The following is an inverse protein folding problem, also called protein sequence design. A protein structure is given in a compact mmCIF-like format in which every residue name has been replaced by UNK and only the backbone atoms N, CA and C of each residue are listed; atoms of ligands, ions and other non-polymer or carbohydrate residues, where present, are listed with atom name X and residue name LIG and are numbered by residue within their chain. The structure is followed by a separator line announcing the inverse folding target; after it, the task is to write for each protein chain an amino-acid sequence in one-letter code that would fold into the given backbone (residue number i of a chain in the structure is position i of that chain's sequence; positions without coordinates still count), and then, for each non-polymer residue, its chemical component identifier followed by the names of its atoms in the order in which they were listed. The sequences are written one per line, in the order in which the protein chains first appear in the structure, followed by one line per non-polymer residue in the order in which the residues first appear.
data_IF_664209829143
#
_entry.id   IF_664209829143
#
_cell.length_a   1.000
_cell.length_b   1.000
_cell.length_c   1.000
_cell.angle_alpha   90.00
_cell.angle_beta   90.00
_cell.angle_gamma   90.00
#
_symmetry.space_group_name_H-M   'P 1'
#
loop_
_entity.id
_entity.type
_entity.pdbx_description
1 polymer ?
#
# COMPACT_ATOMS: atom_id res chain seq x y z
N UNK A 1 -28.47 -9.69 -7.06
CA UNK A 1 -30.14 -10.59 -6.98
C UNK A 1 -30.98 -9.43 -6.07
N UNK A 2 -32.62 -9.19 -6.52
CA UNK A 2 -33.48 -8.39 -5.73
C UNK A 2 -33.81 -9.37 -4.53
N UNK A 3 -32.83 -8.74 -3.25
CA UNK A 3 -33.15 -9.02 -1.87
C UNK A 3 -33.38 -8.10 -1.33
N UNK A 4 -34.63 -7.34 -1.51
CA UNK A 4 -35.34 -6.59 -1.07
C UNK A 4 -37.12 -7.05 -0.53
N UNK A 5 -36.92 -7.64 0.78
CA UNK A 5 -37.91 -7.74 1.65
C UNK A 5 -37.73 -9.66 2.08
N UNK A 6 -36.91 -10.06 2.89
CA UNK A 6 -37.63 -10.86 3.14
C UNK A 6 -38.91 -11.37 4.17
N UNK A 7 -39.98 -11.76 3.74
CA UNK A 7 -41.43 -11.66 4.61
C UNK A 7 -42.25 -10.59 4.62
N UNK A 8 -42.06 -9.95 4.01
CA UNK A 8 -43.29 -8.64 3.68
C UNK A 8 -43.62 -8.40 2.23
N UNK A 9 -44.65 -8.49 1.16
CA UNK A 9 -44.81 -7.77 -0.12
C UNK A 9 -44.53 -6.31 0.13
N UNK A 10 -43.81 -5.57 -0.51
CA UNK A 10 -43.49 -4.14 -1.18
C UNK A 10 -44.12 -4.54 -2.85
N UNK A 11 -45.19 -4.03 -3.41
CA UNK A 11 -44.87 -3.65 -4.74
C UNK A 11 -43.36 -3.23 -5.29
N UNK A 12 -42.56 -2.59 -4.64
CA UNK A 12 -41.72 -1.48 -5.36
C UNK A 12 -40.59 -2.22 -5.05
N UNK A 13 -40.64 -3.30 -6.40
CA UNK A 13 -38.93 -3.80 -6.63
C UNK A 13 -38.73 -2.99 -7.90
N UNK A 14 -38.36 -1.98 -8.39
CA UNK A 14 -38.12 -0.72 -9.12
C UNK A 14 -37.33 -1.35 -10.13
N UNK A 15 -36.96 -2.49 -10.27
CA UNK A 15 -36.38 -3.08 -11.72
C UNK A 15 -37.23 -3.19 -12.68
N UNK A 16 -36.79 -2.76 -13.97
CA UNK A 16 -37.58 -2.11 -14.96
C UNK A 16 -37.99 -3.72 -15.79
N UNK A 17 -37.02 -4.71 -15.90
CA UNK A 17 -37.28 -6.59 -16.32
C UNK A 17 -38.26 -6.78 -14.95
N UNK A 18 -38.43 -6.48 -14.03
CA UNK A 18 -39.39 -7.80 -13.24
C UNK A 18 -40.49 -6.76 -12.83
N UNK A 19 -40.90 -4.89 -13.34
CA UNK A 19 -42.19 -4.29 -13.93
C UNK A 19 -42.82 -5.28 -14.81
N UNK A 20 -41.97 -5.41 -16.14
CA UNK A 20 -42.22 -6.03 -17.40
C UNK A 20 -42.49 -7.48 -17.01
N UNK A 21 -41.62 -8.24 -16.47
CA UNK A 21 -42.10 -9.83 -16.50
C UNK A 21 -43.68 -10.09 -15.19
N UNK A 22 -43.34 -9.06 -14.50
CA UNK A 22 -44.70 -9.17 -13.40
C UNK A 22 -45.98 -8.81 -14.33
N UNK A 23 -45.95 -7.75 -15.48
CA UNK A 23 -47.25 -7.84 -16.04
C UNK A 23 -47.81 -8.56 -16.87
N UNK A 24 -46.61 -9.46 -17.19
CA UNK A 24 -46.85 -10.34 -18.13
C UNK A 24 -47.19 -11.87 -18.14
N UNK A 25 -46.67 -12.05 -16.95
CA UNK A 25 -46.69 -13.49 -16.58
C UNK A 25 -47.58 -13.85 -15.40
N UNK A 26 -47.92 -13.24 -14.65
CA UNK A 26 -48.43 -13.00 -13.18
C UNK A 26 -47.81 -14.07 -11.93
N UNK A 27 -46.15 -13.98 -12.34
CA UNK A 27 -45.44 -14.60 -11.52
C UNK A 27 -45.31 -14.10 -9.89
N UNK A 28 -46.22 -14.61 -9.16
CA UNK A 28 -46.36 -14.54 -7.65
C UNK A 28 -44.83 -15.24 -7.30
N UNK A 29 -43.89 -14.25 -6.91
CA UNK A 29 -42.71 -14.68 -6.97
C UNK A 29 -42.36 -14.50 -4.88
N UNK A 30 -42.72 -15.97 -4.66
CA UNK A 30 -42.82 -16.45 -3.35
C UNK A 30 -41.10 -15.99 -2.79
N UNK A 31 -40.77 -15.33 -1.77
CA UNK A 31 -39.36 -14.80 -1.28
C UNK A 31 -38.88 -16.20 -1.16
N UNK A 32 -37.39 -16.59 -1.37
CA UNK A 32 -36.75 -17.06 -0.52
C UNK A 32 -36.44 -17.52 0.58
N UNK A 33 -36.85 -18.44 1.30
CA UNK A 33 -37.13 -18.07 2.63
C UNK A 33 -35.16 -18.90 2.96
N UNK A 34 -34.69 -17.89 3.09
CA UNK A 34 -33.12 -17.75 3.42
C UNK A 34 -33.34 -18.06 4.76
N UNK A 35 -33.65 -17.33 5.84
CA UNK A 35 -33.97 -17.50 7.31
C UNK A 35 -34.03 -19.16 7.63
N UNK A 36 -34.80 -19.99 6.75
CA UNK A 36 -34.90 -21.28 7.28
C UNK A 36 -34.30 -22.73 6.82
N UNK A 37 -33.11 -21.85 5.78
CA UNK A 37 -32.20 -22.79 5.34
C UNK A 37 -31.20 -23.33 6.78
N UNK A 38 -30.73 -24.78 6.75
CA UNK A 38 -29.80 -25.00 7.35
C UNK A 38 -28.63 -24.32 7.37
N UNK A 39 -27.44 -23.81 8.54
CA UNK A 39 -26.46 -23.30 8.38
C UNK A 39 -25.49 -23.37 7.49
N UNK A 40 -25.20 -24.58 6.81
CA UNK A 40 -23.99 -25.11 5.88
C UNK A 40 -24.15 -24.27 4.48
N UNK A 41 -25.85 -24.95 3.93
CA UNK A 41 -26.51 -23.62 2.85
C UNK A 41 -26.51 -22.63 3.12
N UNK A 42 -26.75 -21.33 3.86
CA UNK A 42 -26.55 -20.24 4.31
C UNK A 42 -25.33 -20.19 4.11
N UNK A 43 -24.40 -20.49 4.45
CA UNK A 43 -23.03 -20.26 4.55
C UNK A 43 -22.41 -20.06 3.07
N UNK A 44 -22.93 -20.91 2.47
CA UNK A 44 -22.57 -21.26 0.82
C UNK A 44 -22.99 -20.07 0.12
N UNK A 45 -24.42 -20.02 0.18
CA UNK A 45 -25.11 -18.93 -0.19
C UNK A 45 -24.42 -17.49 0.30
N UNK A 46 -24.02 -17.37 1.24
CA UNK A 46 -23.07 -15.86 1.60
C UNK A 46 -22.03 -15.84 1.09
N UNK A 47 -21.35 -16.85 0.83
CA UNK A 47 -19.78 -16.57 0.35
C UNK A 47 -20.07 -16.17 -1.50
N UNK A 48 -20.92 -16.24 -1.88
CA UNK A 48 -21.31 -16.28 -2.78
C UNK A 48 -21.94 -15.13 -3.49
N UNK A 49 -22.20 -14.23 -2.13
CA UNK A 49 -22.84 -13.23 -2.34
C UNK A 49 -21.32 -12.10 -2.23
N UNK A 50 -21.35 -10.73 -2.61
CA UNK A 50 -20.89 -9.63 -2.90
C UNK A 50 -20.71 -8.78 -1.62
N UNK A 51 -19.78 -8.35 -0.80
CA UNK A 51 -19.60 -6.97 0.29
C UNK A 51 -21.04 -6.32 0.39
N UNK A 52 -21.67 -5.81 -0.44
CA UNK A 52 -22.94 -4.86 -0.53
C UNK A 52 -24.17 -5.98 -0.53
N UNK A 53 -24.01 -6.97 -0.90
CA UNK A 53 -24.84 -7.68 -0.65
C UNK A 53 -24.85 -8.61 0.60
N UNK A 54 -23.70 -8.45 1.22
CA UNK A 54 -23.48 -8.98 2.93
C UNK A 54 -24.14 -7.68 3.63
N UNK A 55 -23.92 -6.83 3.35
CA UNK A 55 -24.45 -5.69 4.51
C UNK A 55 -25.62 -5.60 4.28
N UNK A 56 -26.42 -5.31 3.18
CA UNK A 56 -27.78 -5.48 3.07
C UNK A 56 -28.43 -6.79 3.53
N UNK A 57 -28.00 -7.92 3.70
CA UNK A 57 -28.17 -9.17 4.17
C UNK A 57 -28.21 -8.79 5.98
N UNK A 58 -27.16 -8.11 6.15
CA UNK A 58 -27.09 -7.54 7.59
C UNK A 58 -28.45 -7.07 8.30
N UNK A 59 -28.28 -5.91 7.33
CA UNK A 59 -29.71 -4.78 6.99
C UNK A 59 -31.73 -5.27 7.79
N UNK A 60 -31.93 -6.64 6.96
CA UNK A 60 -32.40 -7.20 6.51
C UNK A 60 -32.71 -8.23 7.64
N UNK A 61 -32.11 -8.53 8.65
CA UNK A 61 -32.24 -9.17 9.87
C UNK A 61 -30.80 -9.06 11.30
N UNK A 62 -31.59 -9.13 12.03
CA UNK A 62 -30.31 -8.96 13.18
C UNK A 62 -29.92 -10.35 13.71
N UNK A 63 -30.40 -11.53 13.39
CA UNK A 63 -30.26 -12.74 13.14
C UNK A 63 -29.14 -12.85 11.94
N UNK A 64 -29.33 -12.69 10.86
CA UNK A 64 -28.25 -12.88 9.84
C UNK A 64 -26.74 -11.81 10.27
N UNK A 65 -26.68 -10.36 10.59
CA UNK A 65 -26.13 -9.52 11.30
C UNK A 65 -25.20 -10.64 12.06
N UNK A 66 -25.47 -11.17 13.28
CA UNK A 66 -25.17 -12.60 13.62
C UNK A 66 -24.45 -13.43 13.29
N UNK A 67 -25.29 -13.77 12.35
CA UNK A 67 -24.84 -15.47 11.72
C UNK A 67 -23.06 -14.58 10.31
N UNK A 68 -23.32 -13.51 9.94
CA UNK A 68 -22.13 -12.76 9.39
C UNK A 68 -21.16 -12.41 10.33
N UNK A 69 -21.34 -12.03 11.32
CA UNK A 69 -20.62 -11.50 12.74
C UNK A 69 -19.46 -12.35 13.28
N UNK A 70 -20.18 -13.79 12.98
CA UNK A 70 -19.64 -15.20 13.53
C UNK A 70 -18.92 -15.87 12.88
N UNK A 71 -19.61 -15.53 11.14
CA UNK A 71 -18.53 -16.47 10.63
C UNK A 71 -17.56 -15.31 9.49
N UNK A 72 -17.69 -14.43 9.59
CA UNK A 72 -17.14 -13.46 9.03
C UNK A 72 -16.76 -13.67 7.52
N UNK A 73 -17.00 -12.70 6.54
CA UNK A 73 -17.31 -12.60 5.26
C UNK A 73 -15.69 -12.41 4.80
N UNK A 74 -14.70 -13.63 3.63
CA UNK A 74 -13.91 -12.97 3.79
C UNK A 74 -13.33 -11.61 2.75
N UNK A 75 -13.03 -10.79 2.68
CA UNK A 75 -12.40 -9.84 1.82
C UNK A 75 -10.61 -9.94 2.06
N UNK A 76 -9.98 -9.01 1.31
CA UNK A 76 -8.98 -8.71 1.43
C UNK A 76 -8.71 -7.34 2.37
N UNK A 77 -9.19 -6.84 1.76
CA UNK A 77 -9.05 -5.31 2.58
C UNK A 77 -10.51 -4.44 2.60
N UNK A 78 -10.17 -3.84 3.77
CA UNK A 78 -11.76 -2.88 4.16
C UNK A 78 -10.88 -1.36 4.43
N UNK A 79 -11.56 -0.27 3.71
CA UNK A 79 -11.54 0.95 4.43
C UNK A 79 -12.70 1.41 4.79
N UNK A 80 -12.28 2.64 5.69
CA UNK A 80 -13.57 3.50 6.18
C UNK A 80 -13.01 5.00 5.89
N UNK A 81 -13.87 5.77 5.27
CA UNK A 81 -13.72 6.76 4.55
C UNK A 81 -14.14 7.94 5.67
N UNK A 82 -14.18 8.57 6.56
CA UNK A 82 -14.86 9.34 7.09
C UNK A 82 -14.38 10.39 7.42
N UNK A 83 -15.48 11.59 7.78
CA UNK A 83 -15.44 12.71 7.62
C UNK A 83 -16.62 13.36 8.32
N UNK A 84 -17.27 14.65 8.94
CA UNK A 84 -18.19 14.88 9.49
C UNK A 84 -19.97 14.52 9.19
N UNK A 85 -19.86 14.56 7.46
CA UNK A 85 -20.42 14.66 6.57
C UNK A 85 -21.12 12.90 5.83
N UNK A 86 -20.26 12.42 6.15
CA UNK A 86 -20.69 11.12 5.58
C UNK A 86 -19.58 9.74 5.99
N UNK A 87 -20.08 8.56 5.94
CA UNK A 87 -19.22 7.47 6.46
C UNK A 87 -19.08 6.67 5.38
N UNK A 88 -18.12 6.14 4.96
CA UNK A 88 -17.75 5.35 3.56
C UNK A 88 -17.14 3.60 3.92
N UNK A 89 -17.94 2.61 3.63
CA UNK A 89 -16.93 1.22 3.96
C UNK A 89 -16.62 1.02 2.41
N UNK A 90 -15.24 1.02 2.18
CA UNK A 90 -15.23 0.36 0.84
C UNK A 90 -14.30 -1.27 1.47
N UNK A 91 -14.39 -2.26 0.64
CA UNK A 91 -14.60 -3.48 0.74
C UNK A 91 -13.73 -4.10 -0.51
N UNK A 92 -12.47 -4.25 -0.70
CA UNK A 92 -11.77 -4.92 -1.32
C UNK A 92 -11.28 -6.72 -1.79
N UNK A 93 -12.08 -7.50 -2.63
CA UNK A 93 -11.57 -8.39 -3.20
C UNK A 93 -10.66 -8.76 -4.52
N UNK A 94 -9.47 -8.72 -4.12
CA UNK A 94 -8.24 -8.88 -5.28
C UNK A 94 -8.84 -9.63 -6.65
N UNK A 95 -8.62 -9.72 -7.70
CA UNK A 95 -7.90 -8.63 -8.54
C UNK A 95 -8.21 -7.15 -8.44
N UNK A 96 -9.88 -7.18 -8.56
CA UNK A 96 -10.42 -6.28 -9.19
C UNK A 96 -12.26 -6.31 -8.82
N UNK A 97 -12.29 -6.51 -7.18
CA UNK A 97 -13.67 -6.47 -7.06
C UNK A 97 -13.67 -4.78 -5.79
N UNK A 98 -13.90 -4.04 -5.83
CA UNK A 98 -14.17 -2.95 -4.88
C UNK A 98 -15.50 -2.15 -4.74
N UNK A 99 -16.43 -2.50 -3.67
CA UNK A 99 -17.54 -2.06 -3.35
C UNK A 99 -17.46 -1.28 -2.50
N UNK A 100 -18.01 -0.23 -2.58
CA UNK A 100 -18.15 1.03 -1.54
C UNK A 100 -19.81 0.83 -1.21
N UNK A 101 -19.96 1.22 0.61
CA UNK A 101 -21.20 1.35 1.06
C UNK A 101 -21.04 2.85 1.46
N UNK A 102 -21.67 3.19 1.30
CA UNK A 102 -22.15 5.06 1.57
C UNK A 102 -23.28 5.34 2.52
N UNK A 103 -22.75 5.66 3.49
CA UNK A 103 -23.89 6.26 4.63
C UNK A 103 -23.71 7.70 5.05
N UNK A 104 -24.71 8.77 4.41
CA UNK A 104 -24.64 9.84 4.66
C UNK A 104 -24.70 10.33 6.20
N UNK A 105 -23.94 11.28 6.88
CA UNK A 105 -24.41 11.71 8.10
C UNK A 105 -25.45 13.28 8.52
N UNK A 106 -25.89 13.20 9.29
CA UNK A 106 -27.01 14.31 9.45
C UNK A 106 -27.08 14.32 10.92
N UNK A 107 -26.83 15.70 11.42
CA UNK A 107 -27.15 16.12 12.69
C UNK A 107 -28.92 15.67 13.23
N UNK A 108 -28.60 15.36 14.29
CA UNK A 108 -29.95 14.66 15.37
C UNK A 108 -30.88 13.44 14.56
N UNK A 109 -29.98 12.77 13.66
CA UNK A 109 -30.68 11.57 13.41
C UNK A 109 -30.94 10.56 14.37
N UNK A 110 -31.83 9.61 14.34
CA UNK A 110 -32.21 8.34 15.56
C UNK A 110 -30.30 7.75 15.28
N UNK A 111 -30.40 7.32 16.73
CA UNK A 111 -29.49 6.61 17.19
C UNK A 111 -29.46 5.05 16.65
N UNK A 112 -28.60 4.73 15.77
CA UNK A 112 -28.65 3.39 15.14
C UNK A 112 -27.60 2.24 16.33
N UNK A 113 -28.64 1.61 16.63
CA UNK A 113 -28.29 -0.22 17.66
C UNK A 113 -27.86 -1.61 16.65
N UNK A 114 -28.44 -1.67 15.50
CA UNK A 114 -28.37 -2.75 14.74
C UNK A 114 -28.37 -2.20 13.34
N UNK A 115 -27.68 -3.04 12.72
CA UNK A 115 -27.65 -2.95 10.93
C UNK A 115 -29.16 -2.51 10.69
N UNK A 116 -30.42 -3.95 11.22
CA UNK A 116 -31.92 -3.34 10.66
C UNK A 116 -32.31 -2.49 11.13
N UNK A 117 -31.64 -1.44 11.77
CA UNK A 117 -32.43 -0.14 11.88
C UNK A 117 -31.76 0.66 10.63
N UNK A 118 -31.27 0.27 9.69
CA UNK A 118 -31.16 0.92 8.44
C UNK A 118 -31.87 0.33 7.56
N UNK A 119 -32.60 -0.95 8.04
CA UNK A 119 -33.52 -1.49 6.91
C UNK A 119 -34.14 -0.66 5.81
N UNK A 120 -35.04 0.09 6.47
CA UNK A 120 -36.25 1.38 5.65
C UNK A 120 -35.41 2.18 5.08
N UNK A 121 -34.11 2.61 5.38
CA UNK A 121 -33.00 3.44 4.88
C UNK A 121 -32.16 3.44 3.10
N UNK A 122 -32.45 2.35 2.86
CA UNK A 122 -32.04 2.14 1.30
C UNK A 122 -32.64 3.10 0.36
N UNK A 123 -31.26 3.52 -0.15
CA UNK A 123 -31.61 4.93 -1.57
C UNK A 123 -31.47 3.97 -2.85
N UNK A 124 -30.44 3.53 -2.83
CA UNK A 124 -29.68 3.47 -4.25
C UNK A 124 -29.13 2.51 -4.77
N UNK A 125 -28.45 1.72 -5.77
CA UNK A 125 -27.42 1.13 -5.91
C UNK A 125 -27.34 1.14 -7.32
N UNK A 126 -25.97 0.87 -7.35
CA UNK A 126 -25.16 0.62 -8.96
C UNK A 126 -24.30 -0.47 -8.54
N UNK A 127 -23.36 -0.75 -9.72
CA UNK A 127 -22.38 -2.01 -9.82
C UNK A 127 -21.37 -2.13 -8.62
N UNK A 128 -21.02 -0.69 -8.10
CA UNK A 128 -19.92 -0.74 -7.41
C UNK A 128 -20.50 0.67 -6.04
N UNK A 129 -21.50 0.78 -5.88
CA UNK A 129 -21.74 1.67 -4.97
C UNK A 129 -23.15 1.02 -4.40
N UNK A 130 -23.33 1.58 -3.05
CA UNK A 130 -24.63 0.91 -2.02
C UNK A 130 -25.12 1.91 -1.48
N UNK A 131 -25.90 3.12 -1.42
CA UNK A 131 -26.18 4.08 -0.58
C UNK A 131 -27.23 4.10 0.10
N UNK A 132 -26.85 4.12 1.51
CA UNK A 132 -27.98 4.02 2.60
C UNK A 132 -28.17 5.54 2.92
N UNK A 133 -29.35 6.14 3.47
CA UNK A 133 -30.05 7.19 4.12
C UNK A 133 -29.42 7.34 5.53
N UNK A 134 -28.98 8.44 5.92
CA UNK A 134 -28.30 9.41 6.98
C UNK A 134 -28.24 8.56 8.21
N UNK A 135 -27.26 8.61 8.97
CA UNK A 135 -26.83 8.02 10.57
C UNK A 135 -26.55 9.24 11.16
N UNK A 136 -26.36 9.42 12.33
CA UNK A 136 -26.10 10.19 13.36
C UNK A 136 -24.82 10.13 13.70
N UNK A 137 -23.61 11.73 13.48
CA UNK A 137 -22.46 11.22 13.44
C UNK A 137 -21.73 10.29 15.00
N UNK A 138 -22.62 10.45 15.89
CA UNK A 138 -22.33 10.01 17.21
C UNK A 138 -21.87 8.41 17.10
N UNK A 139 -23.00 7.82 15.88
CA UNK A 139 -22.51 6.38 15.66
C UNK A 139 -21.58 5.97 14.58
N UNK A 140 -20.91 6.80 13.88
CA UNK A 140 -19.77 6.76 12.70
C UNK A 140 -18.87 5.35 13.36
N UNK A 141 -18.18 5.46 14.52
CA UNK A 141 -17.24 4.23 14.84
C UNK A 141 -17.78 2.88 15.47
N UNK A 142 -18.96 3.36 15.55
CA UNK A 142 -19.80 1.92 16.04
C UNK A 142 -20.36 1.28 14.85
N UNK A 143 -20.81 2.24 14.02
CA UNK A 143 -20.98 1.58 12.86
C UNK A 143 -19.49 1.01 11.57
N UNK A 144 -18.69 1.52 12.29
CA UNK A 144 -17.56 0.52 11.74
C UNK A 144 -17.59 -0.71 11.99
N UNK A 145 -17.25 -0.30 13.54
CA UNK A 145 -16.67 -1.77 14.23
C UNK A 145 -18.23 -2.58 13.93
N UNK A 146 -19.42 -1.93 13.73
CA UNK A 146 -20.19 -3.57 13.08
C UNK A 146 -20.29 -3.60 12.12
N UNK A 147 -20.13 -2.95 11.34
CA UNK A 147 -19.57 -3.09 9.37
C UNK A 147 -18.31 -4.08 9.46
N UNK A 148 -17.20 -3.78 10.30
CA UNK A 148 -15.83 -4.40 10.04
C UNK A 148 -15.64 -5.93 10.88
N UNK A 149 -17.20 -5.97 11.75
CA UNK A 149 -16.99 -7.01 12.60
C UNK A 149 -17.79 -8.19 11.81
N UNK A 150 -18.41 -8.27 10.49
CA UNK A 150 -19.29 -9.09 9.72
C UNK A 150 -18.10 -9.67 8.55
N UNK A 151 -16.87 -9.21 8.36
CA UNK A 151 -15.55 -9.29 7.97
C UNK A 151 -14.60 -10.15 8.23
N UNK A 152 -14.04 -10.50 8.06
CA UNK A 152 -12.29 -11.18 7.44
C UNK A 152 -11.52 -10.37 6.83
N UNK A 153 -10.53 -10.02 6.59
CA UNK A 153 -9.81 -9.20 5.87
C UNK A 153 -8.17 -8.85 6.68
N UNK A 154 -7.21 -8.85 5.54
CA UNK A 154 -5.54 -8.68 5.96
C UNK A 154 -5.29 -7.55 6.15
N UNK A 155 -6.23 -6.38 5.62
CA UNK A 155 -5.90 -4.53 6.07
C UNK A 155 -6.84 -4.13 6.30
N UNK A 156 -6.99 -3.43 7.60
CA UNK A 156 -8.12 -2.26 7.64
C UNK A 156 -7.38 -0.98 7.54
N UNK A 157 -7.86 0.61 6.72
CA UNK A 157 -7.49 1.65 6.43
C UNK A 157 -8.67 2.34 6.72
N UNK A 158 -7.90 3.36 7.54
CA UNK A 158 -8.70 4.52 8.47
C UNK A 158 -8.35 5.77 7.51
N UNK A 159 -9.61 6.35 6.83
CA UNK A 159 -9.44 7.59 5.76
C UNK A 159 -10.19 8.26 6.37
N UNK A 160 -9.48 9.67 6.36
CA UNK A 160 -9.77 10.88 7.00
C UNK A 160 -9.92 11.96 6.16
N UNK A 161 -11.09 12.95 5.66
CA UNK A 161 -10.73 13.62 4.74
C UNK A 161 -10.73 15.40 5.64
N UNK A 162 -9.55 16.14 5.32
CA UNK A 162 -9.09 16.78 6.50
C UNK A 162 -9.58 17.92 6.12
N UNK A 163 -10.07 18.30 5.01
CA UNK A 163 -11.08 19.58 4.45
C UNK A 163 -12.79 19.47 4.77
N UNK A 164 -12.78 18.26 5.51
CA UNK A 164 -14.62 17.80 5.78
C UNK A 164 -14.15 17.32 7.25
N UNK A 165 -13.57 17.61 7.85
CA UNK A 165 -13.36 16.81 9.37
C UNK A 165 -13.09 18.04 10.30
N UNK A 166 -13.90 18.56 11.09
CA UNK A 166 -13.43 19.29 12.16
C UNK A 166 -12.32 18.70 12.65
N UNK A 167 -11.51 19.49 13.95
CA UNK A 167 -9.93 19.20 14.01
C UNK A 167 -10.49 18.08 15.70
N UNK A 168 -11.75 18.55 15.96
CA UNK A 168 -11.83 18.29 17.64
C UNK A 168 -12.45 16.30 17.39
N UNK A 169 -13.33 16.29 16.41
CA UNK A 169 -13.96 15.22 15.81
C UNK A 169 -12.50 14.47 14.95
N UNK A 170 -11.89 14.54 14.43
CA UNK A 170 -10.80 14.17 13.78
C UNK A 170 -9.78 13.53 15.01
N UNK A 171 -9.88 14.18 16.05
CA UNK A 171 -8.84 13.82 17.20
C UNK A 171 -9.69 12.66 18.04
N UNK A 172 -10.81 12.61 18.06
CA UNK A 172 -11.77 11.96 18.47
C UNK A 172 -11.43 10.61 17.95
N UNK A 173 -11.74 10.70 16.47
CA UNK A 173 -12.17 9.51 15.83
C UNK A 173 -10.59 9.03 15.81
N UNK A 174 -9.37 9.45 15.66
CA UNK A 174 -8.00 9.17 15.56
C UNK A 174 -7.78 8.31 17.16
N UNK A 175 -8.45 8.74 18.18
CA UNK A 175 -8.22 8.41 19.60
C UNK A 175 -8.67 6.77 19.41
N UNK A 176 -10.31 6.72 19.16
CA UNK A 176 -10.62 5.69 19.13
C UNK A 176 -10.07 4.44 17.98
N UNK A 177 -9.04 4.83 16.98
CA UNK A 177 -8.82 4.22 15.83
C UNK A 177 -7.67 3.27 16.54
N UNK A 178 -7.09 4.42 17.16
CA UNK A 178 -5.58 3.82 18.16
C UNK A 178 -5.63 2.80 19.05
N UNK A 179 -7.01 2.59 19.53
CA UNK A 179 -7.36 2.10 20.79
C UNK A 179 -8.23 0.67 19.98
N UNK A 180 -8.20 0.68 18.55
CA UNK A 180 -8.55 -0.56 17.89
C UNK A 180 -6.89 -1.27 18.18
N UNK A 181 -6.89 -2.99 18.36
CA UNK A 181 -5.76 -3.64 18.56
C UNK A 181 -6.17 -4.46 17.08
N UNK A 182 -6.31 -3.89 15.89
CA UNK A 182 -6.04 -5.08 14.96
C UNK A 182 -4.62 -4.57 14.23
N UNK A 183 -4.38 -5.98 13.80
CA UNK A 183 -2.87 -6.14 12.92
C UNK A 183 -2.79 -5.29 11.72
N UNK A 184 -1.47 -4.53 11.44
CA UNK A 184 -1.62 -4.08 10.20
C UNK A 184 -2.28 -2.50 9.73
N UNK A 185 -2.70 -2.12 10.88
CA UNK A 185 -3.44 -0.78 10.00
C UNK A 185 -3.00 0.35 9.42
N UNK A 186 -3.66 1.20 8.30
CA UNK A 186 -2.94 2.12 8.09
C UNK A 186 -3.90 3.28 7.90
N UNK A 187 -3.90 4.14 8.49
CA UNK A 187 -4.03 5.40 8.40
C UNK A 187 -3.60 6.49 7.47
N UNK A 188 -4.50 6.75 6.34
CA UNK A 188 -4.57 7.91 5.73
C UNK A 188 -5.36 8.72 5.65
N UNK A 189 -4.62 10.59 5.12
CA UNK A 189 -5.27 11.72 5.70
C UNK A 189 -5.53 12.38 3.88
N UNK A 190 -6.77 12.48 3.51
CA UNK A 190 -6.76 13.09 2.42
C UNK A 190 -7.19 14.03 1.84
N UNK A 191 -6.79 15.19 1.36
CA UNK A 191 -8.09 16.69 1.08
C UNK A 191 -7.37 17.39 1.80
N UNK A 192 -7.26 18.95 1.79
CA UNK A 192 -6.90 19.69 2.49
C UNK A 192 -5.40 19.63 2.40
N UNK A 193 -4.93 20.64 3.75
CA UNK A 193 -3.80 21.01 3.85
C UNK A 193 -3.37 20.90 5.61
N UNK A 194 -2.74 20.36 6.01
CA UNK A 194 -2.37 20.53 7.56
C UNK A 194 -1.68 22.02 7.73
N UNK A 195 -1.89 22.27 8.98
CA UNK A 195 -0.96 23.05 9.60
C UNK A 195 0.34 22.52 10.44
N UNK A 196 1.44 22.70 10.82
CA UNK A 196 2.70 22.29 11.60
C UNK A 196 2.36 21.82 12.67
N UNK A 197 1.08 23.08 13.33
CA UNK A 197 0.93 22.07 14.82
C UNK A 197 -0.08 20.84 14.94
N UNK A 198 -0.89 20.61 13.86
CA UNK A 198 -2.07 19.63 13.69
C UNK A 198 -0.85 18.25 13.50
N UNK A 199 -0.47 18.72 12.25
CA UNK A 199 0.57 17.67 11.91
C UNK A 199 1.81 16.52 12.71
N UNK A 200 2.29 17.78 13.36
CA UNK A 200 3.29 17.32 14.69
C UNK A 200 2.04 16.88 15.89
N UNK A 201 0.96 17.02 16.18
CA UNK A 201 -0.44 16.41 17.43
C UNK A 201 -0.68 15.10 16.89
N UNK A 202 -0.68 15.36 15.50
CA UNK A 202 -0.61 13.39 15.27
C UNK A 202 -0.07 12.84 14.57
N UNK A 203 1.32 13.20 14.18
CA UNK A 203 2.41 12.27 13.92
C UNK A 203 2.81 11.86 15.69
N UNK A 204 2.23 12.61 16.29
CA UNK A 204 3.40 12.20 18.09
C UNK A 204 2.24 10.97 18.78
N UNK A 205 0.93 11.13 18.70
CA UNK A 205 0.61 10.06 18.47
C UNK A 205 0.18 9.04 17.94
N UNK A 206 0.35 8.81 16.39
CA UNK A 206 0.44 7.39 16.07
C UNK A 206 1.92 6.82 16.27
N UNK A 207 1.23 5.38 16.50
CA UNK A 207 2.74 4.42 16.88
C UNK A 207 3.17 4.34 15.76
N UNK A 208 4.53 4.74 15.35
CA UNK A 208 5.27 3.96 14.69
C UNK A 208 5.48 2.46 13.95
N UNK A 209 4.55 1.54 14.56
CA UNK A 209 4.15 0.52 13.90
C UNK A 209 2.73 0.38 13.32
N UNK A 210 2.38 1.64 12.76
CA UNK A 210 1.47 1.50 12.24
C UNK A 210 1.64 2.15 10.79
N UNK A 211 0.84 2.16 9.72
CA UNK A 211 1.31 2.61 8.34
C UNK A 211 0.70 4.28 8.20
N UNK A 212 1.67 5.16 7.65
CA UNK A 212 0.63 6.10 7.42
C UNK A 212 0.89 7.04 5.67
N UNK A 213 -0.23 7.32 5.52
CA UNK A 213 -0.49 7.66 3.77
C UNK A 213 -0.92 9.13 4.04
N UNK A 214 -0.28 10.38 3.73
CA UNK A 214 -0.40 11.95 3.85
C UNK A 214 -0.28 11.85 2.15
N UNK A 215 -1.95 12.33 1.87
CA UNK A 215 -2.39 12.24 0.43
C UNK A 215 -2.83 14.40 0.58
N UNK A 216 -2.53 14.42 2.02
CA UNK A 216 -3.16 15.95 2.04
C UNK A 216 -1.88 17.20 1.53
N UNK A 217 -2.15 18.63 2.23
CA UNK A 217 -0.95 19.19 1.67
C UNK A 217 0.41 19.18 3.37
N UNK A 218 1.23 19.21 3.16
CA UNK A 218 2.17 19.37 4.20
C UNK A 218 3.08 20.59 4.22
N UNK A 219 3.11 21.19 5.00
CA UNK A 219 4.11 22.35 5.13
C UNK A 219 5.79 22.18 4.38
N UNK A 220 6.26 22.96 3.37
CA UNK A 220 7.52 23.01 2.70
C UNK A 220 8.82 22.80 3.95
N UNK A 221 8.30 23.41 5.00
CA UNK A 221 9.55 23.69 6.12
C UNK A 221 8.84 22.57 7.34
N UNK A 222 8.29 21.72 7.32
CA UNK A 222 7.86 21.19 8.19
C UNK A 222 9.16 19.92 8.46
N UNK A 223 8.84 19.60 9.88
CA UNK A 223 10.27 18.72 10.13
C UNK A 223 9.13 18.04 11.53
N UNK A 224 9.44 16.59 11.25
CA UNK A 224 9.54 15.70 12.46
C UNK A 224 10.08 14.27 13.04
N UNK A 225 10.92 14.00 14.27
CA UNK A 225 11.31 13.24 14.66
C UNK A 225 10.95 11.68 13.89
N UNK A 226 9.61 11.68 14.32
CA UNK A 226 8.86 10.30 13.83
C UNK A 226 8.44 9.89 12.24
N UNK A 227 8.77 11.31 11.38
CA UNK A 227 8.29 11.34 10.32
C UNK A 227 8.56 9.92 9.20
N UNK A 228 9.97 10.13 9.57
CA UNK A 228 9.86 8.91 8.83
C UNK A 228 10.58 7.50 9.47
N UNK A 229 10.28 7.15 10.55
CA UNK A 229 9.69 6.03 11.00
C UNK A 229 8.59 5.34 11.12
N UNK A 230 7.79 4.76 11.09
CA UNK A 230 6.72 4.46 10.41
C UNK A 230 6.93 3.11 9.41
N UNK A 231 6.57 2.18 9.98
CA UNK A 231 6.33 0.99 9.27
C UNK A 231 6.18 0.95 7.84
N UNK A 232 5.10 1.70 7.10
CA UNK A 232 5.27 2.17 5.89
C UNK A 232 4.66 3.79 5.63
N UNK A 233 5.25 4.39 4.95
CA UNK A 233 4.94 6.12 4.74
C UNK A 233 4.38 5.94 3.35
N UNK A 234 3.43 6.74 3.03
CA UNK A 234 3.27 7.95 1.86
C UNK A 234 3.23 9.01 1.82
N UNK A 235 4.01 9.97 1.30
CA UNK A 235 3.85 11.27 1.14
C UNK A 235 3.24 11.86 -0.40
N UNK A 236 2.15 12.53 -0.78
CA UNK A 236 2.32 12.69 -2.05
C UNK A 236 2.87 14.41 -1.85
N UNK A 237 3.45 14.54 -1.06
CA UNK A 237 4.10 16.24 -0.71
C UNK A 237 5.31 15.58 0.31
N UNK A 238 6.36 15.70 -0.53
CA UNK A 238 7.36 15.16 -0.06
C UNK A 238 9.21 16.17 -0.25
N UNK A 239 8.27 17.75 -0.75
CA UNK A 239 9.82 18.32 -0.94
C UNK A 239 10.21 18.69 0.71
N UNK A 240 9.84 18.77 1.35
CA UNK A 240 10.58 18.94 2.46
C UNK A 240 11.50 17.79 3.16
N UNK A 241 11.86 16.62 2.68
CA UNK A 241 12.62 15.34 2.45
C UNK A 241 13.51 15.63 2.04
N UNK A 242 14.92 15.66 2.98
CA UNK A 242 15.95 15.51 2.36
C UNK A 242 17.12 14.34 2.29
N UNK A 243 17.88 14.13 1.71
CA UNK A 243 18.88 13.24 1.35
C UNK A 243 19.28 12.50 2.16
N UNK A 244 19.28 13.34 3.29
CA UNK A 244 19.83 13.17 4.86
C UNK A 244 18.84 12.26 5.96
N UNK A 245 17.32 13.07 5.31
CA UNK A 245 16.76 12.37 6.14
C UNK A 245 16.64 11.27 5.68
N UNK A 246 16.17 10.57 4.40
CA UNK A 246 16.50 9.49 3.55
C UNK A 246 17.31 8.27 3.87
N UNK A 247 18.48 8.88 4.21
CA UNK A 247 19.72 8.25 4.84
C UNK A 247 19.37 7.28 6.39
N UNK A 248 18.49 8.44 7.02
CA UNK A 248 18.40 8.08 8.61
C UNK A 248 17.17 6.91 8.23
N UNK A 249 16.52 6.52 7.36
CA UNK A 249 15.41 5.30 7.43
C UNK A 249 16.00 4.31 8.17
N UNK A 250 15.22 3.54 8.86
CA UNK A 250 15.80 2.38 9.39
C UNK A 250 13.60 1.36 9.52
N UNK A 251 13.02 1.01 8.66
CA UNK A 251 12.15 0.68 8.86
C UNK A 251 12.03 -0.96 7.91
N UNK A 252 10.80 -2.00 8.49
CA UNK A 252 10.73 -3.03 7.89
C UNK A 252 10.10 -2.77 6.36
N UNK A 253 8.94 -2.27 6.40
CA UNK A 253 8.19 -1.71 5.21
C UNK A 253 9.05 -0.22 4.23
N UNK A 254 7.38 -0.03 3.38
CA UNK A 254 8.23 0.92 2.26
C UNK A 254 8.03 2.25 2.48
N UNK A 255 9.24 3.48 1.86
CA UNK A 255 9.15 4.58 1.96
C UNK A 255 8.26 4.88 0.19
N UNK A 256 7.03 5.42 0.25
CA UNK A 256 6.47 6.22 -1.09
C UNK A 256 6.59 7.93 -0.95
N UNK A 257 7.28 8.43 -1.99
CA UNK A 257 7.46 9.71 -2.19
C UNK A 257 6.72 10.39 -3.63
N UNK A 258 6.06 11.15 -2.93
CA UNK A 258 4.92 11.94 -4.25
C UNK A 258 5.77 12.56 -5.32
N UNK A 259 5.80 14.00 -4.99
CA UNK A 259 6.56 15.32 -5.49
C UNK A 259 7.91 15.52 -4.29
N UNK A 260 8.78 15.50 -5.05
CA UNK A 260 10.27 15.86 -4.49
C UNK A 260 10.92 16.75 -5.09
N UNK A 261 12.29 17.08 -3.96
CA UNK A 261 13.38 18.04 -4.59
C UNK A 261 14.36 16.70 -5.23
N UNK A 262 14.14 15.76 -5.35
CA UNK A 262 15.35 15.16 -5.76
C UNK A 262 15.38 14.83 -6.67
N UNK A 263 17.12 15.25 -7.40
CA UNK A 263 18.18 14.97 -8.60
C UNK A 263 18.42 13.97 -8.28
N UNK A 264 19.34 13.37 -9.64
CA UNK A 264 20.03 11.95 -10.08
C UNK A 264 21.30 12.36 -8.97
N UNK A 265 22.15 13.28 -8.66
CA UNK A 265 23.01 13.69 -7.33
C UNK A 265 21.98 12.90 -6.12
N UNK A 266 21.19 13.68 -5.74
CA UNK A 266 20.79 13.12 -4.58
C UNK A 266 20.19 11.77 -4.56
N UNK A 267 20.32 10.68 -5.39
CA UNK A 267 19.95 9.55 -5.70
C UNK A 267 21.30 8.90 -5.69
N UNK A 268 22.79 9.13 -6.60
CA UNK A 268 23.45 9.06 -6.14
C UNK A 268 24.59 9.04 -5.11
N UNK A 269 24.22 9.91 -4.41
CA UNK A 269 24.57 9.90 -3.12
C UNK A 269 23.72 8.67 -1.68
N UNK A 270 22.40 8.47 -2.13
CA UNK A 270 21.60 7.77 -1.13
C UNK A 270 21.93 6.48 -1.40
N UNK A 271 22.45 6.16 -3.04
CA UNK A 271 22.78 5.01 -3.35
C UNK A 271 24.25 4.79 -2.77
N UNK A 272 24.85 5.27 -2.39
CA UNK A 272 26.73 5.27 -2.20
C UNK A 272 26.34 4.69 -1.02
N UNK A 273 25.37 5.76 0.01
CA UNK A 273 25.20 5.33 1.52
C UNK A 273 24.62 4.39 1.74
N UNK A 274 23.38 3.76 0.99
CA UNK A 274 23.15 2.17 0.89
C UNK A 274 24.23 1.47 0.84
N UNK A 275 24.76 1.28 -0.24
CA UNK A 275 26.18 0.42 -0.45
C UNK A 275 27.24 0.00 0.86
N UNK A 276 27.23 1.26 1.28
CA UNK A 276 28.30 1.41 2.49
C UNK A 276 27.52 1.07 3.91
N UNK A 277 26.77 1.02 4.20
CA UNK A 277 25.38 0.61 4.59
C UNK A 277 25.79 -0.63 5.85
N UNK A 278 25.47 -0.67 7.12
CA UNK A 278 25.42 -2.04 7.69
C UNK A 278 24.44 -2.75 8.35
N UNK A 279 23.34 -2.12 7.87
CA UNK A 279 22.02 -1.86 8.51
C UNK A 279 20.96 -2.08 7.57
N UNK A 280 19.67 -2.82 7.83
CA UNK A 280 18.75 -2.72 7.08
C UNK A 280 18.30 -1.30 7.23
N UNK A 281 18.14 -0.46 5.99
CA UNK A 281 17.13 0.40 6.05
C UNK A 281 15.74 0.57 5.36
N UNK A 282 15.45 -0.28 4.92
CA UNK A 282 14.02 -0.22 4.07
C UNK A 282 13.55 -1.97 3.16
N UNK A 283 12.96 -2.10 2.75
CA UNK A 283 12.34 -3.12 1.86
C UNK A 283 12.63 -2.34 0.55
N UNK A 284 11.77 -1.74 0.55
CA UNK A 284 11.50 -0.91 -0.82
C UNK A 284 11.09 0.82 -0.73
N UNK A 285 11.62 1.94 -1.84
CA UNK A 285 11.67 3.22 -1.99
C UNK A 285 11.19 2.89 -3.26
N UNK A 286 9.94 4.21 -3.14
CA UNK A 286 9.47 4.84 -4.36
C UNK A 286 9.38 6.33 -4.26
N UNK A 287 9.90 7.25 -5.64
CA UNK A 287 9.95 8.28 -5.51
C UNK A 287 9.95 8.96 -6.90
N UNK A 288 8.97 10.04 -7.05
CA UNK A 288 9.26 10.81 -8.18
C UNK A 288 10.12 12.10 -8.31
N UNK A 289 10.91 11.88 -9.03
CA UNK A 289 12.07 12.77 -9.12
C UNK A 289 11.75 14.24 -9.28
N UNK A 290 12.70 15.33 -9.11
CA UNK A 290 12.28 16.70 -9.28
C UNK A 290 11.57 16.63 -10.27
N UNK A 291 10.36 17.96 -10.18
CA UNK A 291 9.78 18.43 -11.94
C UNK A 291 10.85 18.74 -12.86
N UNK A 292 10.28 18.54 -14.09
CA UNK A 292 11.59 18.51 -15.15
C UNK A 292 12.89 18.04 -14.75
N UNK A 293 13.34 17.50 -13.96
CA UNK A 293 14.62 16.67 -13.60
C UNK A 293 14.62 15.75 -15.03
N UNK A 294 15.87 15.95 -15.91
CA UNK A 294 16.38 14.81 -16.97
C UNK A 294 17.46 13.76 -16.68
N UNK A 295 16.69 12.96 -16.83
CA UNK A 295 17.86 11.59 -15.85
C UNK A 295 18.76 11.20 -16.31
N UNK A 296 20.07 11.20 -15.89
CA UNK A 296 21.07 11.06 -16.27
C UNK A 296 21.46 10.23 -15.65
N UNK A 297 22.19 8.86 -16.25
CA UNK A 297 22.20 7.75 -16.04
C UNK A 297 23.52 7.80 -15.06
N UNK A 298 24.88 8.63 -15.84
CA UNK A 298 26.03 8.26 -15.51
C UNK A 298 26.63 9.07 -14.34
N UNK A 299 25.46 9.95 -13.96
CA UNK A 299 25.59 10.57 -12.63
C UNK A 299 25.08 10.20 -11.57
N UNK A 300 23.69 9.46 -12.07
CA UNK A 300 23.04 8.22 -10.84
C UNK A 300 24.85 7.05 -10.19
N UNK A 301 24.99 6.82 -11.24
CA UNK A 301 25.93 5.55 -11.04
C UNK A 301 27.46 6.00 -11.21
N UNK A 302 27.60 7.34 -10.92
CA UNK A 302 28.91 8.25 -10.39
C UNK A 302 29.62 7.22 -9.48
N UNK A 303 30.68 6.54 -9.65
CA UNK A 303 31.68 5.62 -8.51
C UNK A 303 31.25 4.51 -7.91
N UNK A 304 30.24 3.76 -8.45
CA UNK A 304 28.85 3.05 -8.03
C UNK A 304 29.68 1.69 -8.68
N UNK A 305 29.67 0.63 -8.56
CA UNK A 305 29.74 -0.44 -9.36
C UNK A 305 28.62 -1.31 -8.96
N UNK A 306 28.15 -1.31 -10.60
CA UNK A 306 26.65 -1.93 -10.88
C UNK A 306 26.76 -2.70 -11.69
N UNK A 307 25.52 -3.70 -11.98
CA UNK A 307 25.18 -4.22 -13.18
C UNK A 307 23.59 -3.55 -13.66
N UNK A 308 23.94 -3.56 -14.95
CA UNK A 308 22.95 -2.75 -15.90
C UNK A 308 22.55 -3.78 -16.48
N UNK A 309 20.66 -3.77 -16.87
CA UNK A 309 19.80 -4.38 -17.64
C UNK A 309 18.81 -3.43 -18.65
N UNK A 310 18.72 -3.98 -19.72
CA UNK A 310 17.13 -2.82 -20.44
C UNK A 310 16.52 -4.14 -20.63
N UNK A 311 15.57 -3.80 -19.92
CA UNK A 311 14.02 -4.62 -20.70
C UNK A 311 13.21 -3.98 -21.17
N UNK A 312 12.31 -4.70 -22.00
CA UNK A 312 11.32 -3.95 -22.49
C UNK A 312 10.35 -2.94 -21.78
N UNK A 313 10.34 -3.51 -20.58
CA UNK A 313 9.84 -2.67 -19.64
C UNK A 313 10.35 -1.39 -18.39
N UNK A 314 11.64 -1.51 -18.30
CA UNK A 314 12.76 -0.20 -18.31
C UNK A 314 14.19 -0.57 -17.75
N UNK A 315 14.27 0.22 -17.34
CA UNK A 315 16.19 0.39 -17.33
C UNK A 315 16.29 0.03 -15.94
N UNK A 316 17.25 -0.94 -15.48
CA UNK A 316 17.25 -1.73 -14.45
C UNK A 316 18.99 -1.85 -13.91
N UNK A 317 19.39 -1.36 -12.69
CA UNK A 317 20.28 -1.24 -12.11
C UNK A 317 20.59 -2.19 -10.80
N UNK A 318 21.37 -2.79 -10.94
CA UNK A 318 21.71 -3.77 -9.23
C UNK A 318 23.20 -3.53 -9.07
N UNK A 319 22.80 -2.98 -7.43
CA UNK A 319 24.28 -2.79 -6.95
C UNK A 319 24.06 -3.45 -5.09
N UNK A 320 25.55 -4.14 -5.29
CA UNK A 320 25.63 -5.20 -4.09
C UNK A 320 26.38 -3.95 -2.70
N UNK A 321 25.46 -4.27 -1.67
CA UNK A 321 25.75 -3.98 -0.20
C UNK A 321 27.42 -4.30 -0.18
N UNK A 322 28.05 -3.33 0.80
CA UNK A 322 29.66 -3.83 0.69
C UNK A 322 29.45 -5.30 2.25
N UNK A 323 28.95 -4.82 3.02
CA UNK A 323 28.72 -5.76 4.30
C UNK A 323 27.42 -6.84 4.34
N UNK A 324 27.64 -7.58 3.11
CA UNK A 324 26.21 -8.40 2.71
C UNK A 324 26.82 -9.63 3.68
N UNK A 325 27.21 -9.79 4.41
CA UNK A 325 27.75 -10.97 5.39
C UNK A 325 26.28 -10.78 6.53
N UNK A 326 25.97 -9.18 6.95
CA UNK A 326 25.39 -9.15 8.49
C UNK A 326 23.55 -8.85 7.63
N UNK A 327 23.55 -8.46 6.17
CA UNK A 327 22.86 -8.01 6.19
C UNK A 327 21.52 -9.26 5.11
N UNK A 328 20.14 -9.52 5.57
CA UNK A 328 19.56 -10.63 4.60
C UNK A 328 19.52 -10.00 3.62
N UNK A 329 19.00 -9.05 3.23
CA UNK A 329 18.53 -8.08 1.77
C UNK A 329 20.04 -7.55 1.39
N UNK A 330 21.08 -7.84 0.78
CA UNK A 330 22.27 -7.32 0.44
C UNK A 330 22.17 -6.96 -1.03
N UNK A 331 21.32 -7.20 -1.61
CA UNK A 331 21.20 -6.64 -3.09
C UNK A 331 19.93 -5.61 -3.69
N UNK A 332 20.95 -4.31 -3.64
CA UNK A 332 19.70 -3.14 -4.13
C UNK A 332 19.26 -3.44 -5.69
N UNK A 333 17.72 -3.19 -5.90
CA UNK A 333 17.58 -2.98 -7.98
C UNK A 333 16.45 -1.77 -7.76
N UNK A 334 17.43 -1.00 -8.39
CA UNK A 334 17.29 0.11 -8.79
C UNK A 334 16.62 0.44 -10.07
N UNK A 335 14.82 0.99 -10.58
CA UNK A 335 14.18 0.69 -11.53
C UNK A 335 13.82 2.13 -11.85
N UNK A 336 14.32 2.68 -13.01
CA UNK A 336 13.80 4.13 -13.74
C UNK A 336 13.18 4.14 -14.73
N UNK A 337 11.92 4.31 -14.37
CA UNK A 337 10.79 4.26 -15.55
C UNK A 337 10.78 6.12 -15.91
N UNK A 338 9.81 5.61 -17.55
CA UNK A 338 9.90 6.57 -18.58
C UNK A 338 9.08 7.78 -17.93
N UNK A 339 8.49 7.67 -16.45
CA UNK A 339 7.72 8.91 -16.17
C UNK A 339 8.69 9.58 -14.92
N UNK A 340 9.78 9.69 -14.84
CA UNK A 340 10.82 10.41 -14.17
C UNK A 340 10.18 9.60 -12.57
N UNK A 341 10.19 8.48 -12.04
CA UNK A 341 9.88 7.74 -10.81
C UNK A 341 11.02 6.96 -11.34
N UNK A 342 11.42 6.85 -9.83
CA UNK A 342 12.14 5.74 -9.36
C UNK A 342 11.93 4.89 -8.07
N UNK A 343 12.07 3.74 -8.58
CA UNK A 343 11.83 2.78 -7.56
C UNK A 343 12.94 1.36 -7.41
N UNK A 344 13.13 1.73 -5.63
CA UNK A 344 14.16 1.09 -5.18
C UNK A 344 13.47 -0.76 -4.29
N UNK A 345 14.65 -1.20 -4.43
CA UNK A 345 14.25 -2.86 -3.35
C UNK A 345 15.17 -3.35 -3.27
N UNK A 346 15.28 -3.62 -1.81
CA UNK A 346 16.20 -4.37 -1.33
C UNK A 346 16.08 -6.01 -1.10
N UNK A 347 16.92 -6.97 -2.08
CA UNK A 347 16.27 -8.18 -2.25
C UNK A 347 17.37 -9.25 -1.68
N UNK A 348 16.93 -10.64 -1.22
CA UNK A 348 17.90 -11.24 -0.91
C UNK A 348 19.11 -11.78 -1.62
N UNK A 349 20.04 -12.20 -1.70
CA UNK A 349 21.12 -13.25 -2.51
C UNK A 349 20.39 -13.83 -3.33
N UNK A 350 19.49 -14.92 -2.68
CA UNK A 350 19.05 -15.99 -3.36
C UNK A 350 17.91 -15.75 -4.57
N UNK A 351 17.31 -14.48 -4.78
CA UNK A 351 16.34 -14.17 -5.45
C UNK A 351 16.80 -13.78 -6.70
N UNK A 352 17.93 -13.48 -6.67
CA UNK A 352 18.61 -12.89 -8.26
C UNK A 352 19.93 -13.65 -8.22
N UNK A 353 20.62 -14.90 -7.90
CA UNK A 353 21.58 -15.12 -8.00
C UNK A 353 22.68 -15.04 -8.97
N UNK A 354 22.18 -15.24 -10.32
CA UNK A 354 22.43 -14.85 -11.23
C UNK A 354 23.51 -13.35 -11.25
N UNK A 355 22.90 -12.42 -10.67
CA UNK A 355 23.26 -11.00 -10.89
C UNK A 355 23.87 -10.82 -9.67
N UNK A 356 23.96 -11.42 -9.07
CA UNK A 356 24.44 -11.22 -7.45
C UNK A 356 25.94 -11.66 -7.40
N UNK A 357 26.24 -12.59 -8.45
CA UNK A 357 27.31 -13.65 -8.69
C UNK A 357 28.16 -12.58 -9.66
N UNK A 358 27.01 -11.50 -10.72
CA UNK A 358 28.19 -10.79 -11.26
C UNK A 358 28.71 -9.86 -10.49
N UNK A 359 28.17 -9.09 -9.87
CA UNK A 359 28.41 -8.35 -8.60
C UNK A 359 29.46 -8.90 -7.96
N UNK A 360 29.68 -10.33 -7.27
CA UNK A 360 30.91 -10.71 -7.03
C UNK A 360 32.10 -10.91 -7.53
N UNK A 361 31.69 -11.10 -8.97
CA UNK A 361 32.76 -11.48 -9.87
C UNK A 361 33.25 -10.02 -10.35
N UNK A 362 33.01 -8.61 -10.41
CA UNK A 362 33.19 -7.54 -10.37
C UNK A 362 33.75 -6.48 -9.33
N UNK A 363 33.61 -7.14 -8.09
CA UNK A 363 34.04 -6.83 -6.26
C UNK A 363 35.60 -7.40 -7.17
N UNK A 364 35.75 -8.69 -7.41
CA UNK A 364 36.67 -9.62 -7.07
C UNK A 364 37.72 -8.93 -8.72
N UNK A 365 37.50 -8.83 -9.34
CA UNK A 365 38.26 -8.20 -10.46
C UNK A 365 39.25 -6.78 -9.93
N UNK A 366 38.59 -6.13 -9.31
CA UNK A 366 38.40 -4.57 -8.94
C UNK A 366 39.90 -4.99 -7.87
N UNK A 367 39.65 -5.59 -7.15
CA UNK A 367 40.80 -6.29 -6.09
C UNK A 367 41.68 -6.55 -6.38
N UNK A 368 41.51 -7.53 -7.90
CA UNK A 368 42.93 -8.50 -8.30
C UNK A 368 43.33 -7.23 -9.26
N UNK A 369 42.68 -5.95 -9.68
CA UNK A 369 43.46 -4.99 -10.31
C UNK A 369 44.61 -4.28 -9.69
N UNK A 370 43.72 -4.06 -8.72
CA UNK A 370 44.32 -3.23 -7.06
C UNK A 370 45.60 -3.78 -6.80
N UNK A 371 45.64 -5.03 -6.31
CA UNK A 371 46.46 -6.42 -5.72
C UNK A 371 48.02 -5.98 -7.15
N UNK A 372 47.18 -5.99 -8.18
CA UNK A 372 48.43 -6.39 -9.20
C UNK A 372 48.87 -4.90 -9.32
N UNK A 373 48.37 -3.31 -9.49
CA UNK A 373 49.37 -2.12 -9.18
C UNK A 373 49.62 -2.20 -7.78
N UNK A 374 49.46 -2.87 -6.77
CA UNK A 374 50.44 -2.94 -5.93
C UNK A 374 51.68 -4.05 -5.72
N UNK A 375 51.97 -4.90 -6.56
CA UNK A 375 52.76 -5.36 -6.51
C UNK A 375 54.14 -4.44 -7.51
N UNK A 376 55.48 -4.20 -6.71
CA UNK A 376 56.11 -3.96 -7.41
C UNK A 376 56.71 -5.11 -8.02
N UNK A 377 58.06 -4.33 -9.07
CA UNK A 377 58.31 -4.84 -10.40
C UNK A 377 59.34 -6.05 -9.67
N UNK A 378 58.95 -7.12 -9.44
CA UNK A 378 59.59 -8.36 -9.85
C UNK A 378 58.66 -9.65 -9.97
N UNK A 379 59.17 -10.85 -10.76
CA UNK A 379 59.31 -11.81 -11.13
C UNK A 379 58.13 -12.81 -10.56
N UNK A 380 56.95 -12.38 -9.41
CA UNK A 380 56.22 -12.73 -8.90
C UNK A 380 55.07 -13.94 -10.07
N UNK A 381 55.39 -15.47 -9.34
CA UNK A 381 54.16 -16.76 -9.42
C UNK A 381 52.66 -15.40 -9.49
N UNK A 382 52.73 -15.08 -8.52
CA UNK A 382 51.54 -13.97 -8.00
C UNK A 382 50.74 -13.41 -9.30
N UNK A 383 51.79 -12.81 -10.02
CA UNK A 383 51.57 -11.91 -10.94
C UNK A 383 50.58 -12.50 -11.97
N UNK A 384 51.28 -13.69 -12.37
CA UNK A 384 50.73 -14.45 -13.65
C UNK A 384 49.44 -15.04 -13.20
N UNK A 385 49.04 -15.85 -11.61
CA UNK A 385 48.46 -16.69 -11.12
C UNK A 385 47.13 -15.28 -11.49
N UNK A 386 47.14 -13.72 -11.29
CA UNK A 386 46.16 -12.69 -10.61
C UNK A 386 45.94 -12.48 -12.46
N UNK A 387 46.97 -12.78 -13.23
CA UNK A 387 46.42 -12.31 -14.66
C UNK A 387 45.63 -13.06 -15.08
N UNK A 388 45.82 -14.86 -14.72
CA UNK A 388 44.81 -15.85 -15.20
C UNK A 388 43.71 -15.45 -15.12
N UNK A 389 43.22 -15.25 -13.64
CA UNK A 389 42.60 -15.02 -13.15
C UNK A 389 41.42 -13.96 -13.91
N UNK A 390 41.86 -13.06 -13.93
CA UNK A 390 41.44 -11.08 -14.40
C UNK A 390 41.19 -11.78 -16.18
N UNK A 391 41.92 -12.56 -16.82
CA UNK A 391 41.53 -13.22 -17.93
C UNK A 391 39.88 -13.81 -18.28
N UNK A 392 40.42 -14.97 -17.01
CA UNK A 392 38.86 -15.98 -16.57
C UNK A 392 37.71 -14.76 -16.13
N UNK A 393 37.74 -14.17 -15.53
CA UNK A 393 36.86 -12.87 -14.95
C UNK A 393 36.28 -12.79 -16.16
N UNK A 394 37.18 -11.86 -16.88
CA UNK A 394 36.87 -10.79 -17.90
C UNK A 394 36.12 -11.63 -19.11
N UNK A 395 36.41 -12.97 -19.31
CA UNK A 395 35.79 -13.90 -20.36
C UNK A 395 34.81 -14.37 -20.15
N UNK A 396 34.19 -14.37 -18.41
CA UNK A 396 32.80 -14.52 -18.23
C UNK A 396 31.87 -13.46 -18.19
N UNK A 397 32.39 -12.28 -17.78
CA UNK A 397 32.00 -10.95 -18.02
C UNK A 397 31.48 -10.40 -19.54
N UNK A 398 32.30 -10.71 -20.52
CA UNK A 398 32.18 -10.41 -21.57
C UNK A 398 31.00 -11.27 -22.52
N UNK A 399 30.64 -12.38 -21.72
CA UNK A 399 29.74 -13.68 -22.46
C UNK A 399 28.40 -12.89 -21.79
N UNK A 400 28.34 -12.47 -20.64
CA UNK A 400 27.01 -11.54 -20.18
C UNK A 400 26.75 -10.13 -20.67
N UNK A 401 27.95 -9.59 -21.22
CA UNK A 401 27.06 -8.59 -22.00
C UNK A 401 26.99 -8.74 -23.46
N UNK A 402 27.47 -10.00 -24.20
CA UNK A 402 26.56 -10.43 -25.14
C UNK A 402 25.33 -11.00 -25.04
N UNK A 403 24.74 -11.00 -24.08
CA UNK A 403 23.32 -11.61 -23.55
C UNK A 403 22.46 -9.68 -22.95
N UNK A 404 23.14 -8.32 -23.14
CA UNK A 404 22.71 -7.03 -23.06
C UNK A 404 22.56 -6.86 -21.47
N UNK A 405 23.75 -7.39 -20.92
CA UNK A 405 24.26 -6.80 -19.64
C UNK A 405 25.39 -5.75 -19.98
N UNK A 406 25.34 -4.26 -18.60
CA UNK A 406 26.03 -3.70 -18.52
C UNK A 406 27.19 -3.53 -17.65
N UNK A 407 27.87 -3.20 -17.71
CA UNK A 407 28.84 -3.10 -16.06
C UNK A 407 29.51 -1.89 -15.86
N UNK A 408 29.47 -1.14 -15.23
CA UNK A 408 29.66 -0.19 -13.99
C UNK A 408 31.12 -0.55 -12.76
N UNK A 409 32.09 -0.06 -13.51
CA UNK A 409 32.92 -0.33 -11.98
C UNK A 409 33.75 1.24 -11.63
#
# INVERSE_FOLDING_TARGET
MCIWKIGKFSPTCQCALCGMLSKWFSLKFTPFPLLKLPTIPLLLITRMMDSNEIIKLAMCSYRLELFLQFFKYKVDHVYFHLSDIFLQADTMILPNNNLSTYFNVVHNEKRITRMTDLCDRFLNENDDFLWVQSMSEKDIMEMCNRISSMFSYSLLEWVFYLDQIEKDTLMKYLDEVLRTRVCENMITFMQGCFSKELLTEILDKIPVTIGIDIKSGIPVDFRHPKALKFSTMEYREARWITVDDLKSVRIPGSVMLGTTNFDCSDINEFLKYWVDCDEFMMESMSLNMKESTVINRDVILDQLMAVQFYSDVGYHVYVKAKNHKNLESPLGVLDINAKNKIEFWAFKSDEYSEIYGMLESLEKKKDLEMELKNLEDSRDKRKEEISTELEQLTKQLNEKEEKGFIFTF
#
